data_IF_417374306643
#
_entry.id   IF_417374306643
#
_cell.length_a   1.000
_cell.length_b   1.000
_cell.length_c   1.000
_cell.angle_alpha   90.00
_cell.angle_beta   90.00
_cell.angle_gamma   90.00
#
_symmetry.space_group_name_H-M   'P 1'
#
loop_
_entity.id
_entity.type
_entity.pdbx_description
1 polymer ?
#
# COMPACT_ATOMS: atom_id res chain seq x y z
N UNK A 1 -1.80 -26.42 -11.53
CA UNK A 1 -1.54 -25.81 -9.90
C UNK A 1 -2.57 -24.32 -10.43
N UNK A 2 -3.58 -24.36 -10.13
CA UNK A 2 -4.20 -22.80 -9.44
C UNK A 2 -3.94 -22.79 -8.35
N UNK A 3 -3.12 -21.57 -7.50
CA UNK A 3 -2.53 -22.25 -6.22
C UNK A 3 -3.60 -20.94 -5.63
N UNK A 4 -4.10 -21.26 -4.38
CA UNK A 4 -4.85 -20.46 -2.97
C UNK A 4 -4.19 -19.26 -3.34
N UNK A 5 -4.80 -18.01 -3.95
CA UNK A 5 -4.02 -16.91 -3.48
C UNK A 5 -4.98 -16.87 -2.03
N UNK A 6 -4.02 -17.28 -0.91
CA UNK A 6 -3.93 -17.10 0.42
C UNK A 6 -4.40 -15.55 0.48
N UNK A 7 -5.68 -15.01 1.74
CA UNK A 7 -6.16 -14.52 2.36
C UNK A 7 -4.98 -13.07 2.21
N UNK A 8 -3.65 -13.32 2.54
CA UNK A 8 -2.74 -12.96 3.05
C UNK A 8 -2.02 -11.80 1.83
N UNK A 9 -2.43 -12.19 0.64
CA UNK A 9 -2.14 -11.47 -0.60
C UNK A 9 -3.32 -10.84 -1.76
N UNK A 10 -3.49 -9.67 -0.94
CA UNK A 10 -5.12 -9.60 -1.77
C UNK A 10 -4.52 -8.08 -2.41
N UNK A 11 -4.05 -8.17 -2.95
CA UNK A 11 -3.60 -6.77 -4.21
C UNK A 11 -3.75 -7.20 -5.50
N UNK A 12 -3.82 -6.13 -6.86
CA UNK A 12 -3.64 -6.23 -8.00
C UNK A 12 -2.67 -6.47 -8.54
N UNK A 13 -2.39 -7.25 -9.76
CA UNK A 13 -1.29 -7.63 -10.85
C UNK A 13 -0.35 -6.37 -10.85
N UNK A 14 -0.79 -5.02 -11.00
CA UNK A 14 0.45 -4.06 -11.47
C UNK A 14 1.04 -3.82 -10.20
N UNK A 15 1.06 -4.05 -9.17
CA UNK A 15 1.80 -3.96 -8.10
C UNK A 15 2.83 -5.13 -7.81
N UNK A 16 2.83 -6.12 -8.44
CA UNK A 16 3.55 -7.42 -8.29
C UNK A 16 5.04 -7.41 -8.53
N UNK A 17 5.54 -6.45 -10.03
CA UNK A 17 7.31 -6.10 -9.57
C UNK A 17 7.45 -5.16 -8.37
N UNK A 18 6.44 -4.30 -7.53
CA UNK A 18 7.18 -3.78 -6.39
C UNK A 18 7.03 -4.76 -5.42
N UNK A 19 6.35 -5.45 -5.25
CA UNK A 19 6.68 -6.80 -4.05
C UNK A 19 7.54 -7.94 -4.48
N UNK A 20 7.94 -7.75 -6.08
CA UNK A 20 9.30 -8.89 -6.43
C UNK A 20 10.33 -8.16 -5.68
N UNK A 21 10.25 -6.72 -5.84
CA UNK A 21 11.55 -5.81 -5.23
C UNK A 21 11.62 -5.49 -3.88
N UNK A 22 10.44 -5.57 -3.09
CA UNK A 22 10.21 -5.68 -2.10
C UNK A 22 11.02 -7.29 -1.51
N UNK A 23 10.28 -8.21 -1.77
CA UNK A 23 10.85 -9.51 -1.42
C UNK A 23 12.91 -9.92 -1.58
N UNK A 24 13.18 -8.81 -2.82
CA UNK A 24 14.60 -9.02 -2.59
C UNK A 24 14.98 -8.34 -1.46
N UNK A 25 14.54 -6.78 -1.58
CA UNK A 25 15.10 -6.09 -0.62
C UNK A 25 15.20 -6.63 0.56
N UNK A 26 14.13 -7.74 1.21
CA UNK A 26 14.55 -8.39 2.46
C UNK A 26 15.09 -9.39 2.13
N UNK A 27 15.18 -10.13 1.75
CA UNK A 27 16.20 -11.28 1.40
C UNK A 27 17.58 -11.22 1.47
N UNK A 28 17.91 -10.08 1.20
CA UNK A 28 19.43 -9.16 1.65
C UNK A 28 19.33 -8.84 2.86
N UNK A 29 18.54 -9.15 3.70
CA UNK A 29 19.22 -8.24 5.01
C UNK A 29 19.99 -9.27 5.42
N UNK A 30 20.31 -9.01 6.86
CA UNK A 30 21.09 -10.12 7.51
C UNK A 30 20.36 -11.71 7.82
N UNK A 31 20.83 -12.76 7.81
CA UNK A 31 20.22 -13.71 7.49
C UNK A 31 20.11 -13.85 9.30
N UNK A 32 20.53 -13.43 10.12
CA UNK A 32 20.57 -13.45 11.54
C UNK A 32 19.10 -12.78 12.19
N UNK A 33 18.61 -11.85 11.37
CA UNK A 33 17.36 -10.67 11.67
C UNK A 33 15.86 -11.97 11.20
N UNK A 34 15.99 -13.53 10.33
CA UNK A 34 15.25 -14.42 9.74
C UNK A 34 13.95 -13.16 9.15
N UNK A 35 14.44 -12.27 8.45
CA UNK A 35 12.93 -11.66 7.93
C UNK A 35 12.78 -12.13 6.55
N UNK A 36 11.14 -11.55 6.70
CA UNK A 36 10.38 -12.19 5.76
C UNK A 36 9.18 -11.88 5.41
N UNK A 37 8.88 -11.19 3.61
CA UNK A 37 7.46 -11.04 3.73
C UNK A 37 6.74 -11.87 3.80
N UNK A 38 5.62 -11.37 4.55
CA UNK A 38 4.69 -12.53 4.65
C UNK A 38 3.16 -12.33 4.48
N UNK A 39 2.79 -10.88 4.10
CA UNK A 39 1.90 -10.51 3.23
C UNK A 39 1.75 -9.26 2.59
N UNK A 40 1.15 -9.01 1.94
CA UNK A 40 0.46 -7.87 1.05
C UNK A 40 -0.49 -7.78 0.56
N UNK A 41 -1.19 -6.48 1.00
CA UNK A 41 -2.63 -5.99 0.99
C UNK A 41 -3.15 -4.69 0.14
N UNK A 42 -3.60 -4.43 -0.64
CA UNK A 42 -4.72 -3.02 -1.19
C UNK A 42 -5.05 -2.41 0.39
N UNK A 43 -5.24 -1.28 0.66
CA UNK A 43 -5.88 -0.40 1.69
C UNK A 43 -5.72 0.62 0.86
N UNK A 44 -7.35 1.10 0.67
CA UNK A 44 -7.63 3.01 0.29
C UNK A 44 -6.29 3.19 -0.68
N UNK A 45 -6.09 2.38 -1.70
CA UNK A 45 -5.65 2.49 -2.55
C UNK A 45 -3.84 2.70 -2.61
N UNK A 46 -3.51 1.96 -1.42
CA UNK A 46 -2.34 2.25 -1.10
C UNK A 46 -1.57 0.05 -0.93
N UNK A 47 -0.66 0.14 -1.16
CA UNK A 47 -0.26 -1.63 -0.73
C UNK A 47 0.67 -1.13 0.55
N UNK A 48 0.01 -2.27 1.54
CA UNK A 48 0.62 -2.42 2.68
C UNK A 48 1.01 -3.81 2.79
N UNK A 49 2.73 -3.90 3.08
CA UNK A 49 3.53 -5.22 2.98
C UNK A 49 3.86 -5.13 4.39
N UNK A 50 3.51 -6.36 5.10
CA UNK A 50 3.80 -6.82 6.66
C UNK A 50 5.23 -8.01 6.45
N UNK A 51 6.19 -7.80 6.88
CA UNK A 51 7.27 -8.50 7.31
C UNK A 51 7.28 -9.15 8.52
N UNK A 52 7.74 -10.03 8.10
CA UNK A 52 8.05 -10.58 9.82
C UNK A 52 9.55 -10.62 10.11
N UNK A 53 9.90 -10.97 10.97
CA UNK A 53 11.47 -10.57 11.54
C UNK A 53 11.69 -11.15 13.11
N UNK A 54 12.80 -11.71 13.18
CA UNK A 54 12.91 -12.11 14.47
C UNK A 54 14.79 -11.91 15.08
N UNK A 55 15.00 -11.73 16.31
CA UNK A 55 16.18 -11.64 16.84
C UNK A 55 16.39 -9.77 17.10
N UNK A 56 17.71 -9.33 17.02
CA UNK A 56 18.35 -7.89 17.20
C UNK A 56 18.07 -6.76 15.86
N UNK A 57 16.77 -7.23 14.70
CA UNK A 57 16.78 -6.56 14.12
C UNK A 57 16.39 -5.46 14.34
N UNK A 58 16.36 -4.43 13.56
CA UNK A 58 16.72 -3.04 13.59
C UNK A 58 14.49 -2.65 13.09
N UNK A 59 14.07 -2.40 14.16
CA UNK A 59 12.66 -2.06 13.67
C UNK A 59 12.61 -1.06 12.79
N UNK A 60 13.26 0.00 13.24
CA UNK A 60 13.27 1.09 12.10
C UNK A 60 13.68 0.77 10.49
N UNK A 61 14.32 -0.31 10.52
CA UNK A 61 14.73 -0.77 9.30
C UNK A 61 13.51 -1.04 8.28
N UNK A 62 12.87 -1.65 9.24
CA UNK A 62 11.84 -2.96 8.85
C UNK A 62 10.34 -1.89 8.17
N UNK A 63 10.32 -1.05 9.18
CA UNK A 63 9.61 0.42 9.01
C UNK A 63 9.65 0.97 7.86
N UNK A 64 11.07 1.26 7.59
CA UNK A 64 11.36 2.11 6.50
C UNK A 64 11.41 1.23 4.91
N UNK A 65 11.50 -0.06 4.84
CA UNK A 65 11.40 -0.84 3.92
C UNK A 65 9.57 -0.97 3.54
N UNK A 66 9.03 -1.34 4.43
CA UNK A 66 7.49 -1.18 4.37
C UNK A 66 6.99 0.43 4.01
N UNK A 67 7.70 1.29 4.47
CA UNK A 67 6.89 2.36 4.19
C UNK A 67 7.62 3.28 2.58
N UNK A 68 8.36 2.76 2.27
CA UNK A 68 9.10 3.30 0.72
C UNK A 68 7.91 2.40 -0.10
N UNK A 69 7.22 0.73 0.26
CA UNK A 69 7.16 0.55 -1.07
C UNK A 69 5.39 1.14 -0.91
N UNK A 70 5.22 0.75 0.24
CA UNK A 70 3.50 1.67 0.27
C UNK A 70 3.37 3.10 -0.28
N UNK A 71 4.96 3.95 -0.02
CA UNK A 71 4.50 5.12 -1.16
C UNK A 71 4.77 5.31 -2.41
N UNK A 72 5.61 4.08 -2.86
CA UNK A 72 6.09 4.07 -4.09
C UNK A 72 4.68 3.55 -4.80
N UNK A 73 4.18 2.29 -4.24
CA UNK A 73 2.76 2.28 -4.71
C UNK A 73 1.37 3.30 -5.04
N UNK A 74 1.79 4.40 -4.61
CA UNK A 74 0.51 5.77 -4.90
C UNK A 74 0.99 6.52 -6.07
N UNK A 75 2.25 5.61 -6.99
CA UNK A 75 2.44 6.20 -8.52
C UNK A 75 2.49 4.80 -9.62
N UNK A 76 2.27 3.99 -8.96
CA UNK A 76 1.88 3.13 -9.92
C UNK A 76 0.88 2.61 -9.78
N UNK A 77 0.09 1.91 -11.02
CA UNK A 77 -1.49 1.81 -11.29
C UNK A 77 -1.31 0.38 -10.73
N UNK A 78 -2.28 0.06 -9.44
CA UNK A 78 -2.33 -1.38 -9.39
C UNK A 78 -2.99 -2.49 -10.11
N UNK A 79 -3.83 -1.74 -11.10
CA UNK A 79 -4.21 -2.81 -11.81
C UNK A 79 -3.28 -3.30 -13.78
N UNK A 80 -2.59 -2.46 -13.83
CA UNK A 80 -1.20 -2.68 -14.82
C UNK A 80 -0.09 -2.37 -14.42
N UNK A 81 0.31 -1.90 -13.75
CA UNK A 81 1.59 -1.68 -13.37
C UNK A 81 2.13 -0.27 -14.13
N UNK A 82 1.83 0.56 -15.07
CA UNK A 82 1.89 2.01 -15.57
C UNK A 82 2.00 2.90 -14.47
N UNK A 83 2.64 3.79 -14.85
CA UNK A 83 2.32 4.97 -14.25
C UNK A 83 1.08 5.79 -13.92
N UNK A 84 0.68 5.65 -12.65
CA UNK A 84 -0.42 5.97 -12.08
C UNK A 84 -0.34 6.96 -10.70
N UNK A 85 -1.76 7.55 -10.33
CA UNK A 85 -1.24 8.49 -9.03
C UNK A 85 -2.99 7.69 -8.26
N UNK A 86 -2.65 8.13 -7.28
CA UNK A 86 -3.93 8.24 -6.23
C UNK A 86 -5.46 8.49 -7.02
N UNK A 87 -6.22 7.79 -6.64
CA UNK A 87 -7.77 8.31 -7.31
C UNK A 87 -8.56 8.20 -6.26
N UNK A 88 -9.29 9.44 -5.61
CA UNK A 88 -10.07 9.26 -4.44
C UNK A 88 -11.55 9.52 -5.22
N UNK A 89 -12.05 8.11 -5.05
CA UNK A 89 -13.63 8.05 -5.50
C UNK A 89 -14.58 8.11 -4.20
N UNK A 90 -15.76 8.73 -4.41
CA UNK A 90 -16.65 8.52 -3.51
C UNK A 90 -16.85 7.03 -2.71
N UNK A 91 -16.80 6.09 -3.24
CA UNK A 91 -17.24 4.88 -2.22
C UNK A 91 -15.23 4.41 -2.41
N UNK A 92 -14.63 4.41 -3.19
CA UNK A 92 -13.27 3.66 -3.19
C UNK A 92 -11.78 4.70 -3.31
N UNK A 93 -10.86 4.29 -3.01
CA UNK A 93 -9.58 4.87 -2.80
C UNK A 93 -8.88 3.87 -3.83
N UNK A 94 -8.67 4.27 -4.67
CA UNK A 94 -7.51 3.41 -5.74
C UNK A 94 -6.33 3.93 -6.46
N UNK A 95 -5.14 3.52 -6.69
CA UNK A 95 -4.16 4.21 -7.42
C UNK A 95 -4.53 3.12 -8.74
N UNK A 96 -4.37 4.75 -9.95
CA UNK A 96 -5.02 3.79 -11.13
C UNK A 96 -4.00 4.76 -12.08
N UNK A 97 -4.25 4.39 -13.03
CA UNK A 97 -3.39 5.05 -14.32
C UNK A 97 -4.67 5.60 -15.24
N UNK A 98 -4.55 6.86 -16.03
CA UNK A 98 -5.99 7.10 -16.93
C UNK A 98 -6.84 6.09 -17.41
N UNK A 99 -5.63 5.24 -18.30
CA UNK A 99 -6.51 4.12 -18.92
C UNK A 99 -7.73 3.46 -17.77
N UNK A 100 -7.55 2.95 -16.68
CA UNK A 100 -8.23 2.42 -15.53
C UNK A 100 -9.09 3.18 -14.14
N UNK A 101 -8.97 4.68 -14.74
CA UNK A 101 -9.50 5.89 -13.81
C UNK A 101 -10.87 5.26 -13.60
N UNK A 102 -11.75 5.12 -14.64
CA UNK A 102 -13.02 4.44 -14.11
C UNK A 102 -13.56 3.59 -12.80
N UNK A 103 -12.58 2.50 -12.81
CA UNK A 103 -12.64 1.99 -11.49
C UNK A 103 -12.21 2.42 -10.02
N UNK A 104 -12.41 3.51 -9.91
CA UNK A 104 -12.18 4.61 -8.98
C UNK A 104 -13.40 5.37 -8.96
N UNK A 105 -13.92 5.85 -10.27
CA UNK A 105 -14.94 6.74 -10.34
C UNK A 105 -16.22 6.14 -9.94
N UNK A 106 -17.77 7.19 -9.14
CA UNK A 106 -17.43 8.61 -9.46
C UNK A 106 -16.09 9.14 -8.35
N UNK A 107 -15.78 10.28 -8.61
CA UNK A 107 -14.86 11.01 -7.68
C UNK A 107 -15.32 12.31 -7.24
N UNK A 108 -14.50 12.01 -5.62
CA UNK A 108 -14.97 13.02 -4.69
C UNK A 108 -14.27 14.60 -5.26
N UNK A 109 -14.69 15.49 -4.82
CA UNK A 109 -14.24 17.03 -4.46
C UNK A 109 -13.15 17.15 -4.69
N UNK A 110 -12.46 16.40 -3.34
CA UNK A 110 -10.84 16.50 -3.26
C UNK A 110 -9.69 15.54 -3.87
N UNK A 111 -10.54 14.84 -4.84
CA UNK A 111 -9.84 14.18 -6.11
C UNK A 111 -8.82 15.16 -6.22
N UNK A 112 -7.27 14.67 -7.07
CA UNK A 112 -6.55 15.57 -7.31
C UNK A 112 -6.08 16.23 -6.07
N UNK A 113 -6.36 16.45 -4.93
CA UNK A 113 -5.87 16.75 -3.80
C UNK A 113 -4.68 16.49 -2.98
N UNK A 114 -5.41 14.90 -2.88
CA UNK A 114 -5.16 14.00 -1.62
C UNK A 114 -3.99 13.72 -2.75
N UNK A 115 -2.91 13.29 -1.92
CA UNK A 115 -1.36 12.84 -2.27
C UNK A 115 -1.25 11.57 -1.78
N UNK A 116 -1.72 11.23 -0.59
CA UNK A 116 -1.19 10.17 0.30
C UNK A 116 -2.42 9.96 1.53
N UNK A 117 -3.30 8.70 1.03
CA UNK A 117 -3.87 8.90 2.99
C UNK A 117 -3.25 8.68 3.90
N UNK A 118 -2.25 7.93 4.02
CA UNK A 118 -1.39 7.92 5.02
C UNK A 118 -1.93 6.59 6.40
N UNK A 119 -0.80 5.97 6.41
CA UNK A 119 -1.66 4.49 7.87
C UNK A 119 -1.96 5.75 9.08
N UNK A 120 -1.02 6.53 9.06
CA UNK A 120 -1.10 6.69 10.89
C UNK A 120 -1.53 8.74 10.75
N UNK A 121 -2.56 8.46 10.37
CA UNK A 121 -3.42 10.28 10.90
C UNK A 121 -4.42 10.05 10.08
N UNK A 122 -4.94 11.34 9.22
CA UNK A 122 -5.58 11.42 8.03
C UNK A 122 -4.81 11.82 6.38
N UNK A 123 -5.43 11.84 5.82
CA UNK A 123 -5.03 12.22 4.16
C UNK A 123 -3.91 13.42 4.15
N UNK A 124 -2.99 12.98 3.74
CA UNK A 124 -1.97 14.46 3.14
C UNK A 124 -2.58 14.67 1.91
N UNK A 125 -2.30 15.88 1.63
CA UNK A 125 -2.74 17.04 0.31
C UNK A 125 -1.65 17.21 -0.22
N UNK A 126 -1.43 18.14 -1.31
CA UNK A 126 -0.75 18.27 -2.44
C UNK A 126 0.34 19.77 -1.68
N UNK A 127 -0.39 20.22 -0.79
CA UNK A 127 0.27 21.72 0.26
C UNK A 127 1.18 20.82 1.43
N UNK A 128 1.13 19.77 1.43
CA UNK A 128 1.39 19.04 2.71
C UNK A 128 0.78 18.94 3.69
N UNK A 129 -0.57 19.63 4.04
CA UNK A 129 -1.24 19.85 4.89
C UNK A 129 -1.31 18.26 5.52
N UNK A 130 -1.48 17.54 6.59
CA UNK A 130 -2.43 16.45 7.02
C UNK A 130 -3.51 16.79 8.11
N UNK A 131 -4.89 16.49 7.55
CA UNK A 131 -5.99 16.99 8.24
C UNK A 131 -6.81 15.71 8.98
N UNK A 132 -6.88 15.45 10.30
CA UNK A 132 -7.94 14.80 10.96
C UNK A 132 -7.12 13.35 11.20
N UNK A 133 -7.71 12.37 12.06
CA UNK A 133 -7.22 10.93 11.85
C UNK A 133 -8.66 10.10 11.29
N UNK A 134 -7.47 8.85 10.80
CA UNK A 134 -9.03 8.02 10.11
C UNK A 134 -9.22 7.08 11.23
N UNK A 135 -10.14 7.67 11.68
CA UNK A 135 -11.09 6.45 12.92
C UNK A 135 -10.79 5.14 12.76
N UNK A 136 -10.12 4.48 12.95
CA UNK A 136 -10.07 3.10 12.60
C UNK A 136 -11.12 2.74 13.79
N UNK A 137 -12.40 2.49 13.29
CA UNK A 137 -13.58 1.37 13.64
C UNK A 137 -13.37 0.15 13.61
N UNK A 138 -12.71 -0.10 15.60
CA UNK A 138 -12.49 -1.49 15.62
C UNK A 138 -14.48 -1.98 15.35
N UNK A 139 -14.30 -2.77 13.97
CA UNK A 139 -15.51 -3.98 13.88
C UNK A 139 -15.99 -4.05 15.13
N UNK A 140 -17.31 -4.29 15.47
CA UNK A 140 -17.63 -4.72 17.01
C UNK A 140 -16.82 -6.23 17.30
N UNK A 141 -16.46 -6.64 18.43
CA UNK A 141 -16.22 -7.79 18.75
C UNK A 141 -17.82 -8.17 18.44
N UNK A 142 -18.09 -9.72 17.56
CA UNK A 142 -19.21 -10.43 18.17
C UNK A 142 -19.21 -11.77 19.20
#
# INVERSE_FOLDING_TARGET
MRDQISDRWAFRAGWLALVQEAHAEVAALPVAWKARLVEGKEKFGDLRLSIDWAGRARRDRIEAIVERYRKRSLSVCAECGKPGGLRMGVSIAATRCEDHAAFAAPFRDDHGRIVDPSPIGGPIYADATQKGQYRQEKAPAS
#
